data_IF_520153579656
#
_entry.id   IF_520153579656
#
_cell.length_a   1.000
_cell.length_b   1.000
_cell.length_c   1.000
_cell.angle_alpha   90.00
_cell.angle_beta   90.00
_cell.angle_gamma   90.00
#
_symmetry.space_group_name_H-M   'P 1'
#
loop_
_entity.id
_entity.type
_entity.pdbx_description
1 polymer ?
#
# COMPACT_ATOMS: atom_id res chain seq x y z
N UNK A 1 12.95 -1.56 7.62
CA UNK A 1 12.23 -2.29 6.21
C UNK A 1 11.66 -1.10 5.26
N UNK A 2 11.43 -0.31 5.66
CA UNK A 2 11.86 1.08 4.70
C UNK A 2 12.77 1.04 3.33
N UNK A 3 14.35 1.14 3.93
CA UNK A 3 14.87 1.22 3.12
C UNK A 3 15.01 0.28 2.04
N UNK A 4 14.56 -1.02 2.07
CA UNK A 4 14.59 -2.39 1.12
C UNK A 4 13.05 -1.77 -0.06
N UNK A 5 12.03 -1.28 0.39
CA UNK A 5 10.92 -0.77 -0.28
C UNK A 5 11.31 0.63 -0.61
N UNK A 6 12.19 1.55 -0.27
CA UNK A 6 12.81 2.29 -1.11
C UNK A 6 13.80 1.95 -2.07
N UNK A 7 14.94 1.23 -1.73
CA UNK A 7 15.70 0.55 -2.91
C UNK A 7 14.84 -0.15 -4.15
N UNK A 8 13.63 -1.35 -3.65
CA UNK A 8 12.89 -1.93 -4.37
C UNK A 8 12.27 -0.99 -5.11
N UNK A 9 11.14 0.14 -4.66
CA UNK A 9 11.27 0.98 -6.06
C UNK A 9 12.06 1.77 -6.98
N UNK A 10 13.11 2.48 -6.39
CA UNK A 10 14.47 3.18 -7.51
C UNK A 10 14.60 1.67 -8.42
N UNK A 11 14.73 0.45 -8.06
CA UNK A 11 15.50 -0.45 -9.16
C UNK A 11 14.36 -1.19 -10.16
N UNK A 12 12.85 -1.29 -9.43
CA UNK A 12 11.98 -1.43 -10.06
C UNK A 12 11.92 -0.29 -11.16
N UNK A 13 11.47 1.29 -11.13
CA UNK A 13 11.31 2.36 -11.63
C UNK A 13 12.42 2.05 -12.97
N UNK A 14 14.04 1.84 -12.43
CA UNK A 14 14.56 2.05 -13.42
C UNK A 14 14.74 0.88 -14.37
N UNK A 15 14.90 0.02 -14.04
CA UNK A 15 14.33 -1.84 -14.66
C UNK A 15 13.67 -1.21 -15.73
N UNK A 16 12.48 -0.75 -15.84
CA UNK A 16 11.61 -0.46 -16.56
C UNK A 16 11.60 0.17 -17.35
N UNK A 17 12.22 1.20 -16.90
CA UNK A 17 12.09 2.67 -17.67
C UNK A 17 13.06 2.33 -18.86
N UNK A 18 14.34 1.43 -18.47
CA UNK A 18 15.55 1.29 -19.11
C UNK A 18 15.36 0.04 -20.41
N UNK A 19 14.66 -0.70 -19.39
CA UNK A 19 14.77 -2.26 -20.33
C UNK A 19 13.33 -2.20 -21.73
N UNK A 20 12.02 -1.63 -20.82
CA UNK A 20 10.61 -1.81 -21.88
C UNK A 20 10.81 -0.30 -22.23
N UNK A 21 11.20 1.17 -21.80
CA UNK A 21 10.61 1.80 -22.42
C UNK A 21 12.23 2.50 -23.06
N UNK A 22 13.05 2.19 -22.93
CA UNK A 22 14.65 2.56 -23.93
C UNK A 22 15.25 4.24 -23.40
N UNK A 23 14.67 4.31 -21.88
CA UNK A 23 14.52 5.79 -21.69
C UNK A 23 16.12 6.53 -20.44
N UNK A 24 16.41 7.22 -20.35
CA UNK A 24 17.02 7.73 -18.52
C UNK A 24 15.76 8.46 -18.24
N UNK A 25 16.61 7.85 -16.74
CA UNK A 25 15.33 8.08 -15.26
C UNK A 25 16.73 8.94 -14.73
N UNK A 26 16.20 10.26 -14.50
CA UNK A 26 16.73 11.18 -13.05
C UNK A 26 15.79 10.93 -11.81
N UNK A 27 16.58 10.11 -10.77
CA UNK A 27 16.29 10.04 -9.27
C UNK A 27 16.37 11.07 -8.71
N UNK A 28 15.24 11.70 -7.89
CA UNK A 28 14.86 12.80 -7.34
C UNK A 28 15.39 12.46 -5.71
N UNK A 29 14.40 13.51 -4.94
CA UNK A 29 14.51 13.43 -3.66
C UNK A 29 13.67 12.04 -2.85
N UNK A 30 14.56 11.52 -2.27
CA UNK A 30 13.49 10.38 -1.32
C UNK A 30 12.99 10.62 -0.13
N UNK A 31 12.04 10.21 0.85
CA UNK A 31 11.93 10.73 2.16
C UNK A 31 11.11 9.72 2.96
N UNK A 32 10.86 9.94 4.04
CA UNK A 32 9.76 9.41 5.48
C UNK A 32 8.20 10.28 4.52
N UNK A 33 7.68 9.80 4.78
CA UNK A 33 5.84 10.41 4.77
C UNK A 33 5.60 10.41 3.27
N UNK A 34 4.55 11.54 2.95
CA UNK A 34 3.87 11.88 1.64
C UNK A 34 5.03 12.68 0.94
N UNK A 35 4.86 12.61 -0.62
CA UNK A 35 5.96 13.49 -1.25
C UNK A 35 5.63 14.98 -1.07
N UNK A 36 4.75 15.16 -0.88
CA UNK A 36 4.15 16.50 -0.79
C UNK A 36 4.17 17.30 -2.72
N UNK A 37 4.40 16.60 -3.55
CA UNK A 37 4.63 17.21 -4.59
C UNK A 37 2.62 17.09 -5.35
N UNK A 38 2.63 18.21 -6.15
CA UNK A 38 1.28 18.22 -6.43
C UNK A 38 1.15 17.40 -7.80
N UNK A 39 0.14 16.23 -7.51
CA UNK A 39 -0.50 15.54 -8.66
C UNK A 39 -1.83 16.09 -9.79
N UNK A 40 -2.29 15.22 -10.37
CA UNK A 40 -3.36 14.80 -11.28
C UNK A 40 -3.95 13.65 -11.64
N UNK A 41 -3.12 13.09 -11.59
CA UNK A 41 -3.16 11.58 -11.75
C UNK A 41 -2.29 10.46 -10.74
N UNK A 42 -3.46 9.80 -10.16
CA UNK A 42 -2.54 8.70 -8.80
C UNK A 42 -3.04 7.05 -9.70
N UNK A 43 -1.65 6.52 -9.50
CA UNK A 43 -2.37 4.72 -9.62
C UNK A 43 -2.17 3.77 -8.68
N UNK A 44 -3.19 3.24 -8.11
CA UNK A 44 -2.92 2.57 -6.68
C UNK A 44 -2.93 0.93 -7.00
N UNK A 45 -2.17 0.45 -6.46
CA UNK A 45 -2.11 -0.93 -5.96
C UNK A 45 -1.99 -1.25 -4.93
N UNK A 46 -2.81 -2.31 -4.33
CA UNK A 46 -2.60 -2.88 -2.91
C UNK A 46 -1.76 -3.80 -2.82
N UNK A 47 -1.17 -3.52 -1.89
CA UNK A 47 0.14 -5.05 -1.09
C UNK A 47 -0.89 -5.72 -0.01
N UNK A 48 -1.23 -7.16 0.01
CA UNK A 48 -1.46 -8.25 0.87
C UNK A 48 -0.66 -8.89 1.33
N UNK A 49 -0.68 -9.84 2.85
CA UNK A 49 -0.30 -10.75 2.74
C UNK A 49 1.04 -10.33 3.94
N UNK A 50 1.56 -10.98 3.52
CA UNK A 50 3.47 -10.38 3.91
C UNK A 50 3.88 -8.82 3.72
N UNK A 51 3.69 -8.50 3.25
CA UNK A 51 3.64 -6.87 2.47
C UNK A 51 2.04 -6.18 2.99
N UNK A 52 1.21 -5.62 4.20
CA UNK A 52 0.22 -4.89 3.66
C UNK A 52 0.56 -3.35 3.64
N UNK A 53 -0.97 -2.90 2.34
CA UNK A 53 -0.06 -1.43 2.53
C UNK A 53 -0.45 -1.01 0.83
N UNK A 54 0.53 0.07 0.21
CA UNK A 54 -0.36 -0.16 -0.85
C UNK A 54 1.01 0.62 -1.59
N UNK A 55 1.34 0.66 -3.29
CA UNK A 55 2.26 1.09 -3.62
C UNK A 55 1.42 2.64 -4.37
N UNK A 56 1.47 3.39 -4.80
CA UNK A 56 0.80 4.57 -5.50
C UNK A 56 1.96 5.48 -6.45
N UNK A 57 1.32 5.17 -7.94
CA UNK A 57 2.25 6.44 -8.62
C UNK A 57 1.36 7.47 -9.21
N UNK A 58 2.21 8.88 -8.91
CA UNK A 58 1.28 9.99 -8.69
C UNK A 58 1.68 11.04 -10.32
N UNK A 59 1.47 12.01 -10.44
CA UNK A 59 2.44 13.04 -11.84
C UNK A 59 1.38 13.83 -11.78
N UNK A 60 1.80 15.32 -11.82
CA UNK A 60 1.01 15.83 -12.81
C UNK A 60 0.51 15.20 -13.97
N UNK A 61 -0.58 15.86 -14.73
CA UNK A 61 -0.84 15.87 -16.25
C UNK A 61 0.49 15.42 -17.25
N UNK A 62 0.69 16.34 -17.22
CA UNK A 62 2.65 16.14 -18.24
C UNK A 62 3.12 15.00 -17.88
N UNK A 63 3.38 14.86 -16.19
CA UNK A 63 4.42 13.47 -15.88
C UNK A 63 3.13 12.02 -16.47
N UNK A 64 2.26 12.02 -16.32
CA UNK A 64 1.57 11.50 -16.27
C UNK A 64 1.06 10.61 -17.63
N UNK A 65 1.20 11.95 -18.43
CA UNK A 65 1.09 11.61 -20.08
C UNK A 65 2.47 10.96 -21.00
N UNK A 66 3.62 11.94 -20.08
CA UNK A 66 4.85 11.55 -20.21
C UNK A 66 5.26 9.87 -20.00
N UNK A 67 4.83 8.93 -19.04
CA UNK A 67 4.63 8.01 -18.95
C UNK A 67 4.16 7.00 -19.78
N UNK A 68 2.65 7.02 -20.05
CA UNK A 68 1.36 6.56 -20.24
C UNK A 68 2.07 6.36 -22.08
N UNK A 69 2.25 7.40 -22.58
CA UNK A 69 2.20 7.36 -24.19
C UNK A 69 4.31 7.26 -24.33
N UNK A 70 5.13 6.75 -23.16
CA UNK A 70 6.45 5.72 -23.36
C UNK A 70 6.01 4.58 -23.44
N UNK A 71 5.27 3.95 -22.73
CA UNK A 71 4.69 2.76 -22.23
C UNK A 71 3.58 2.53 -23.83
N UNK A 72 2.85 3.52 -24.16
CA UNK A 72 2.04 2.73 -25.44
C UNK A 72 2.66 2.85 -26.64
N UNK A 73 4.10 4.03 -26.60
CA UNK A 73 5.12 4.17 -27.97
C UNK A 73 4.17 4.88 -29.20
N UNK A 74 3.34 5.79 -28.16
CA UNK A 74 2.44 7.29 -28.57
C UNK A 74 2.66 8.18 -28.13
N UNK A 75 2.79 9.25 -28.46
CA UNK A 75 2.54 10.74 -27.86
C UNK A 75 1.21 11.04 -27.64
N UNK A 76 0.55 11.58 -26.80
CA UNK A 76 -0.83 12.48 -26.79
C UNK A 76 -0.55 13.39 -26.18
N UNK A 77 -1.72 14.33 -26.35
CA UNK A 77 -1.78 15.58 -25.43
C UNK A 77 -3.02 15.75 -24.47
N UNK A 78 -4.09 14.31 -24.54
CA UNK A 78 -4.94 14.47 -23.31
C UNK A 78 -4.94 12.81 -23.16
N UNK A 79 -5.43 12.86 -21.59
CA UNK A 79 -5.13 11.51 -21.09
C UNK A 79 -6.29 11.16 -21.19
N UNK A 80 -6.98 10.14 -22.48
CA UNK A 80 -7.98 8.97 -22.87
C UNK A 80 -7.73 7.82 -22.22
N UNK A 81 -8.89 7.01 -22.37
CA UNK A 81 -8.98 5.78 -21.76
C UNK A 81 -7.52 4.96 -22.40
N UNK A 82 -6.82 5.58 -23.38
CA UNK A 82 -5.57 4.18 -23.80
C UNK A 82 -4.30 4.92 -22.31
N UNK A 83 -4.45 6.40 -22.82
CA UNK A 83 -3.50 6.75 -21.30
C UNK A 83 -3.46 6.32 -20.36
N UNK A 84 -4.85 6.20 -19.67
CA UNK A 84 -5.04 6.13 -18.43
C UNK A 84 -5.32 4.10 -18.17
N UNK A 85 -4.96 3.64 -18.99
CA UNK A 85 -5.17 2.29 -19.26
C UNK A 85 -3.52 1.78 -18.90
N UNK A 86 -2.79 2.76 -19.82
CA UNK A 86 -1.06 3.04 -19.98
C UNK A 86 -0.49 3.35 -19.05
N UNK A 87 -1.01 4.20 -17.80
CA UNK A 87 -0.31 4.63 -16.66
C UNK A 87 -1.00 3.70 -15.69
N UNK A 88 -2.15 3.41 -15.04
CA UNK A 88 -2.49 2.14 -14.75
C UNK A 88 -1.39 0.95 -15.05
N UNK A 89 -1.12 0.26 -16.36
CA UNK A 89 0.34 -0.55 -16.45
C UNK A 89 1.42 -0.06 -15.84
N UNK A 90 2.01 0.63 -15.92
CA UNK A 90 2.89 1.28 -15.46
C UNK A 90 2.86 1.06 -13.99
N UNK A 91 1.98 1.74 -13.14
CA UNK A 91 1.88 1.21 -11.79
C UNK A 91 1.62 -0.12 -11.17
N UNK A 92 1.29 -0.80 -11.90
CA UNK A 92 1.14 -2.75 -11.72
C UNK A 92 2.60 -2.79 -11.93
N UNK A 93 3.24 -2.43 -13.42
CA UNK A 93 4.98 -3.59 -13.31
C UNK A 93 5.25 -2.48 -12.35
N UNK A 94 5.78 -1.34 -11.65
CA UNK A 94 6.15 -0.95 -10.30
C UNK A 94 5.99 -1.62 -9.28
N UNK A 95 4.53 -2.03 -8.70
CA UNK A 95 4.33 -2.91 -7.83
C UNK A 95 4.51 -4.10 -8.05
N UNK A 96 4.26 -4.73 -9.06
CA UNK A 96 4.99 -6.15 -9.33
C UNK A 96 6.57 -5.79 -9.37
N UNK A 97 7.16 -5.07 -9.70
CA UNK A 97 8.68 -5.27 -9.57
C UNK A 97 9.29 -5.57 -8.10
N UNK A 98 8.38 -4.19 -7.29
CA UNK A 98 8.72 -4.28 -5.95
C UNK A 98 8.43 -5.46 -5.50
N UNK A 99 7.02 -5.94 -5.19
CA UNK A 99 7.05 -7.11 -4.41
C UNK A 99 7.98 -8.54 -5.11
N UNK A 100 8.45 -8.84 -6.67
CA UNK A 100 9.44 -9.72 -6.40
C UNK A 100 10.89 -9.69 -5.68
N UNK A 101 11.18 -8.29 -5.72
CA UNK A 101 12.36 -7.63 -4.88
C UNK A 101 12.28 -8.17 -3.65
N UNK A 102 11.34 -8.39 -2.92
CA UNK A 102 11.36 -8.23 -1.40
C UNK A 102 10.47 -9.39 -0.98
N UNK A 103 9.72 -10.54 -1.79
CA UNK A 103 9.23 -11.52 -1.49
C UNK A 103 9.84 -12.75 -0.69
N UNK A 104 11.00 -12.52 -1.18
CA UNK A 104 11.72 -14.06 -1.14
C UNK A 104 12.13 -13.45 0.35
N UNK A 105 12.18 -12.20 1.01
CA UNK A 105 12.80 -12.60 2.33
C UNK A 105 11.65 -11.75 2.94
N UNK A 106 10.24 -11.14 2.86
CA UNK A 106 9.35 -10.97 3.65
C UNK A 106 7.97 -12.17 3.86
N UNK A 107 8.40 -12.52 2.55
CA UNK A 107 7.48 -13.81 2.43
C UNK A 107 6.29 -13.44 1.17
N UNK A 108 5.29 -14.32 1.14
CA UNK A 108 4.43 -14.38 0.18
C UNK A 108 3.70 -13.11 -0.07
N UNK A 109 3.39 -12.11 -1.07
CA UNK A 109 2.75 -11.21 -1.07
C UNK A 109 1.91 -10.76 -2.36
N UNK A 110 0.91 -10.32 -2.23
CA UNK A 110 0.04 -10.48 -3.22
C UNK A 110 -0.72 -8.71 -3.30
N UNK A 111 -0.12 -8.76 -4.84
CA UNK A 111 -0.96 -7.13 -5.44
C UNK A 111 -2.29 -7.16 -6.22
N UNK A 112 -3.32 -6.07 -5.96
CA UNK A 112 -4.28 -5.60 -6.54
C UNK A 112 -4.32 -5.23 -8.23
N UNK A 113 -5.34 -5.70 -8.75
CA UNK A 113 -5.31 -4.56 -9.79
C UNK A 113 -5.57 -3.18 -9.39
N UNK A 114 -5.09 -2.49 -10.13
CA UNK A 114 -4.12 -0.79 -10.66
C UNK A 114 -5.84 -0.32 -10.02
N UNK A 115 -5.85 0.90 -9.80
CA UNK A 115 -7.14 1.87 -9.64
C UNK A 115 -6.21 3.12 -9.64
N UNK A 116 -7.08 3.91 -10.73
CA UNK A 116 -6.46 5.63 -11.39
C UNK A 116 -7.94 6.21 -10.89
N UNK A 117 -7.16 7.04 -10.31
CA UNK A 117 -7.54 8.09 -9.47
C UNK A 117 -6.83 9.67 -9.98
N UNK A 118 -7.96 10.35 -10.91
CA UNK A 118 -7.63 11.88 -11.44
C UNK A 118 -8.53 12.94 -10.86
N UNK A 119 -8.01 13.92 -10.89
CA UNK A 119 -8.71 15.49 -10.33
C UNK A 119 -7.94 16.82 -10.20
N UNK A 120 -8.33 17.97 -10.25
CA UNK A 120 -7.72 18.87 -10.27
C UNK A 120 -7.16 19.05 -8.39
N UNK A 121 -8.07 18.71 -7.87
CA UNK A 121 -7.87 18.75 -6.08
C UNK A 121 -8.42 17.84 -5.51
N UNK A 122 -7.82 16.51 -5.25
CA UNK A 122 -8.19 15.63 -4.68
C UNK A 122 -6.99 15.41 -3.41
N UNK A 123 -6.87 14.92 -2.20
CA UNK A 123 -6.45 14.48 -1.22
C UNK A 123 -6.19 12.87 -1.30
N UNK A 124 -5.22 12.36 -0.93
CA UNK A 124 -5.03 10.85 -0.50
C UNK A 124 -4.46 10.97 0.44
N UNK A 125 -5.47 10.76 1.84
CA UNK A 125 -4.63 10.81 3.43
C UNK A 125 -4.17 9.07 3.19
N UNK A 126 -2.97 8.65 4.35
CA UNK A 126 -2.77 7.84 4.30
C UNK A 126 -3.65 6.61 5.15
N UNK A 127 -3.97 5.48 5.58
CA UNK A 127 -4.06 4.98 6.42
C UNK A 127 -3.86 5.12 8.09
N UNK A 128 -4.51 5.45 9.31
CA UNK A 128 -3.86 5.22 10.40
C UNK A 128 -2.95 4.38 10.76
N UNK A 129 -1.71 4.25 11.21
CA UNK A 129 -1.25 2.91 11.72
C UNK A 129 -0.15 2.62 10.56
N UNK A 130 -0.03 3.10 9.00
CA UNK A 130 1.29 2.88 7.95
C UNK A 130 1.99 3.79 8.22
N UNK A 131 3.32 3.40 7.89
CA UNK A 131 3.94 4.39 7.24
C UNK A 131 3.84 4.63 5.89
N UNK A 132 4.76 5.77 5.47
CA UNK A 132 4.38 5.87 4.24
C UNK A 132 6.21 6.73 3.71
N UNK A 133 6.56 6.02 2.71
CA UNK A 133 7.52 6.32 1.75
C UNK A 133 7.57 7.00 0.88
N UNK A 134 8.24 8.03 -0.09
CA UNK A 134 8.56 8.30 -1.26
C UNK A 134 9.59 8.51 -2.13
N UNK A 135 9.37 8.35 -3.46
CA UNK A 135 10.72 8.66 -4.00
C UNK A 135 10.30 9.46 -5.46
N UNK A 136 11.18 10.42 -5.54
CA UNK A 136 10.79 11.53 -6.69
C UNK A 136 11.68 11.16 -8.09
N UNK A 137 11.15 11.07 -9.13
CA UNK A 137 11.17 10.65 -10.55
C UNK A 137 11.34 11.72 -11.10
N UNK A 138 12.16 12.03 -12.22
CA UNK A 138 11.59 12.84 -14.25
C UNK A 138 12.38 11.78 -14.99
N UNK A 139 10.86 11.86 -16.34
CA UNK A 139 11.37 11.24 -17.02
C UNK A 139 11.72 12.44 -18.42
N UNK A 140 12.74 12.67 -18.90
CA UNK A 140 12.90 13.64 -19.91
C UNK A 140 12.22 15.20 -19.51
N UNK A 141 12.63 15.41 -17.92
CA UNK A 141 12.37 16.67 -17.42
C UNK A 141 10.51 16.88 -16.97
N UNK A 142 9.82 15.93 -17.21
CA UNK A 142 8.39 15.57 -16.83
C UNK A 142 8.69 14.79 -14.99
N UNK A 143 8.07 15.39 -13.92
CA UNK A 143 8.04 15.08 -13.00
C UNK A 143 6.65 13.39 -12.60
N UNK A 144 7.33 12.89 -11.93
CA UNK A 144 6.35 11.93 -11.24
C UNK A 144 7.33 11.22 -9.94
N UNK A 145 6.47 10.38 -8.99
CA UNK A 145 6.62 9.71 -8.04
C UNK A 145 5.85 8.40 -7.66
N UNK A 146 6.68 7.70 -7.01
CA UNK A 146 6.06 6.83 -6.13
C UNK A 146 6.29 6.50 -5.09
N UNK A 147 4.90 6.11 -3.98
CA UNK A 147 4.78 6.49 -2.70
C UNK A 147 4.33 5.10 -2.09
N UNK A 148 5.36 4.67 -0.75
CA UNK A 148 4.80 3.29 -0.33
C UNK A 148 4.12 3.26 0.51
N UNK A 149 2.64 3.07 1.03
CA UNK A 149 2.65 3.11 2.40
C UNK A 149 2.25 1.35 3.14
N UNK A 150 3.05 0.92 4.07
CA UNK A 150 2.88 -0.23 4.42
C UNK A 150 2.24 -0.27 6.37
N UNK A 151 2.48 -1.51 6.53
CA UNK A 151 2.41 -1.45 8.13
C UNK A 151 3.57 -1.76 8.72
N UNK A 152 4.34 -0.96 9.28
CA UNK A 152 5.46 -0.93 10.39
C UNK A 152 5.56 -1.89 11.00
N UNK A 153 4.34 -2.67 11.39
CA UNK A 153 4.42 -3.75 12.82
C UNK A 153 4.90 -5.65 11.99
N UNK A 154 4.15 -5.18 10.47
CA UNK A 154 4.83 -6.68 9.82
C UNK A 154 6.63 -6.99 9.41
N UNK A 155 7.39 -5.61 9.71
CA UNK A 155 8.89 -5.50 10.07
C UNK A 155 9.20 -6.51 11.11
N UNK A 156 9.12 -7.28 10.79
CA UNK A 156 9.67 -7.97 11.89
C UNK A 156 11.10 -7.42 12.75
N UNK A 157 10.89 -7.28 13.68
CA UNK A 157 11.56 -7.11 15.28
C UNK A 157 12.47 -5.77 14.52
N UNK A 158 12.25 -4.82 14.48
CA UNK A 158 12.24 -3.59 14.98
C UNK A 158 11.27 -2.93 15.96
N UNK A 159 12.37 -2.67 17.27
CA UNK A 159 11.28 -2.41 17.95
C UNK A 159 10.67 -0.96 17.93
N UNK A 160 9.18 -1.38 18.32
CA UNK A 160 8.44 0.59 17.84
C UNK A 160 9.21 1.51 18.58
N UNK A 161 9.10 2.31 17.25
CA UNK A 161 10.03 3.91 17.73
C UNK A 161 9.65 3.96 19.31
N UNK A 162 10.40 4.47 20.08
CA UNK A 162 10.17 4.86 21.57
C UNK A 162 9.84 6.41 21.19
N UNK A 163 8.62 6.56 20.86
CA UNK A 163 7.83 7.49 21.38
C UNK A 163 7.89 8.02 22.84
N UNK A 164 8.60 9.04 22.85
CA UNK A 164 8.83 9.63 24.30
C UNK A 164 7.51 10.21 24.63
N UNK A 165 6.29 9.84 24.91
CA UNK A 165 4.96 9.91 25.14
C UNK A 165 4.89 10.85 26.58
N UNK A 166 4.20 12.24 26.54
CA UNK A 166 4.18 12.46 27.79
C UNK A 166 3.65 11.32 29.06
N UNK A 167 3.39 11.87 30.24
CA UNK A 167 3.15 10.73 31.38
C UNK A 167 1.72 10.92 30.78
N UNK A 168 0.67 11.99 30.81
CA UNK A 168 -0.39 12.32 30.46
C UNK A 168 -1.25 11.36 29.21
N UNK A 169 -0.09 11.28 28.49
CA UNK A 169 -0.58 10.45 27.13
C UNK A 169 -0.85 8.66 27.47
N UNK A 170 0.29 8.50 27.92
CA UNK A 170 -0.03 6.85 28.80
C UNK A 170 -0.82 6.78 29.45
N UNK A 171 -1.12 7.90 30.33
CA UNK A 171 -2.45 7.72 31.41
C UNK A 171 -3.60 7.54 30.93
N UNK A 172 -4.01 8.45 29.46
CA UNK A 172 -4.94 8.31 28.49
C UNK A 172 -5.39 7.60 28.12
N UNK A 173 -4.11 6.63 27.75
CA UNK A 173 -4.13 5.80 26.60
C UNK A 173 -4.89 4.45 27.29
N UNK A 174 -4.24 4.03 28.94
CA UNK A 174 -4.36 2.99 29.70
C UNK A 174 -5.88 3.04 30.33
N UNK A 175 -6.33 4.27 30.40
CA UNK A 175 -7.85 4.78 30.33
C UNK A 175 -8.73 3.89 29.33
N UNK A 176 -8.32 4.44 27.80
CA UNK A 176 -9.07 4.01 26.93
C UNK A 176 -9.04 2.66 26.62
N UNK A 177 -7.63 1.45 26.86
CA UNK A 177 -7.70 0.68 26.55
C UNK A 177 -8.83 -0.27 27.60
N UNK A 178 -8.35 0.02 29.10
CA UNK A 178 -9.31 -0.54 29.99
C UNK A 178 -11.08 -0.37 29.60
N UNK A 179 -11.15 0.99 29.10
CA UNK A 179 -12.68 1.09 29.32
C UNK A 179 -13.73 0.26 27.76
N UNK A 180 -11.94 0.49 26.47
CA UNK A 180 -12.76 -0.58 25.61
C UNK A 180 -12.38 -1.92 26.08
N UNK A 181 -11.96 -2.55 26.29
CA UNK A 181 -11.45 -4.07 26.82
C UNK A 181 -12.96 -4.19 28.10
N UNK A 182 -13.58 -3.29 28.60
CA UNK A 182 -14.74 -3.54 29.62
C UNK A 182 -15.98 -3.38 28.50
N UNK A 183 -15.85 -2.85 27.73
CA UNK A 183 -16.89 -2.62 26.48
C UNK A 183 -17.32 -3.95 25.91
N UNK A 184 -15.95 -4.65 25.31
CA UNK A 184 -15.42 -5.64 24.27
C UNK A 184 -16.38 -6.70 25.36
N UNK A 185 -15.99 -6.72 26.65
CA UNK A 185 -16.41 -7.92 27.72
C UNK A 185 -17.54 -7.40 27.71
N UNK A 186 -18.36 -6.64 27.64
CA UNK A 186 -20.14 -6.31 27.84
C UNK A 186 -20.87 -7.03 26.93
N UNK A 187 -20.03 -6.68 25.86
CA UNK A 187 -20.75 -6.93 24.54
C UNK A 187 -20.50 -7.93 23.55
N UNK A 188 -19.65 -8.92 24.21
CA UNK A 188 -19.04 -9.94 23.80
C UNK A 188 -20.02 -11.35 24.65
N UNK A 189 -19.88 -11.39 25.78
CA UNK A 189 -20.47 -12.37 26.31
C UNK A 189 -22.03 -12.87 26.27
N UNK A 190 -22.94 -11.50 26.29
CA UNK A 190 -24.23 -12.13 25.63
C UNK A 190 -24.16 -12.58 24.83
N UNK A 191 -23.79 -11.97 23.34
CA UNK A 191 -23.68 -12.76 21.98
C UNK A 191 -23.05 -13.96 22.35
N UNK A 192 -22.21 -14.51 22.54
CA UNK A 192 -21.54 -15.62 22.43
C UNK A 192 -22.45 -16.36 23.67
N UNK A 193 -23.37 -16.19 24.43
CA UNK A 193 -24.10 -16.60 25.15
C UNK A 193 -24.83 -17.37 24.43
N UNK A 194 -25.79 -16.62 23.62
CA UNK A 194 -27.12 -16.72 22.49
C UNK A 194 -26.84 -17.28 21.94
N UNK A 195 -25.34 -17.85 21.29
CA UNK A 195 -25.07 -18.49 20.06
C UNK A 195 -24.62 -19.84 19.91
N UNK A 196 -23.69 -20.04 21.82
CA UNK A 196 -23.61 -20.72 22.16
C UNK A 196 -24.54 -22.66 21.54
N UNK A 197 -25.18 -22.77 22.01
CA UNK A 197 -26.72 -23.90 22.00
C UNK A 197 -26.15 -23.98 20.31
N UNK A 198 -26.52 -23.16 19.48
CA UNK A 198 -26.49 -23.49 17.92
C UNK A 198 -25.00 -24.05 17.46
N UNK A 199 -23.60 -23.32 17.91
CA UNK A 199 -22.72 -23.77 17.84
C UNK A 199 -22.19 -25.05 18.22
N UNK A 200 -22.95 -25.75 19.42
CA UNK A 200 -22.84 -26.58 20.17
C UNK A 200 -23.43 -27.82 19.09
N UNK A 201 -24.70 -27.64 18.67
CA UNK A 201 -25.24 -28.30 17.53
C UNK A 201 -24.90 -28.75 16.86
N UNK A 202 -24.12 -27.46 15.99
CA UNK A 202 -23.44 -28.17 14.92
C UNK A 202 -21.98 -28.95 14.58
N UNK A 203 -21.33 -28.46 16.09
CA UNK A 203 -19.95 -29.80 16.12
C UNK A 203 -20.88 -30.96 16.97
N UNK A 204 -21.74 -30.95 17.61
CA UNK A 204 -22.20 -32.36 17.52
C UNK A 204 -22.62 -33.51 16.57
N UNK A 205 -23.47 -32.61 15.73
CA UNK A 205 -23.64 -33.10 14.37
C UNK A 205 -22.43 -33.53 13.73
N UNK A 206 -21.59 -32.70 13.36
CA UNK A 206 -20.01 -32.57 12.55
C UNK A 206 -19.09 -34.15 13.15
N UNK A 207 -19.45 -34.31 14.31
CA UNK A 207 -18.41 -35.36 15.15
C UNK A 207 -19.59 -36.66 15.11
N UNK A 208 -21.04 -36.26 15.23
CA UNK A 208 -21.97 -37.69 14.91
C UNK A 208 -21.72 -37.99 13.50
N UNK A 209 -21.38 -37.08 12.41
CA UNK A 209 -21.36 -37.96 11.16
C UNK A 209 -19.93 -38.35 10.65
N UNK A 210 -18.98 -37.78 11.65
CA UNK A 210 -17.41 -38.89 11.29
C UNK A 210 -17.50 -40.09 11.85
N UNK A 211 -18.55 -40.33 13.01
CA UNK A 211 -18.77 -41.51 13.69
C UNK A 211 -19.61 -42.68 12.46
N UNK A 212 -20.19 -42.24 11.45
CA UNK A 212 -21.01 -43.27 10.78
C UNK A 212 -20.07 -43.59 9.39
N UNK A 213 -19.32 -43.15 9.06
CA UNK A 213 -17.98 -43.26 8.21
C UNK A 213 -16.87 -44.36 8.74
#
# INVERSE_FOLDING_TARGET
>A
MKDKLLAAAQEAVQEIVETMLFMEIEQGASGDGPSGQPENYSAVVGYSQSLEGSMRLSAPKSGALKIAGALMGEEAEEMDAEMQDGFAEMANMIAGGVQVRVQDELGEISISPPIVVHGENYDVEGATGFACIHQIFQLEGEPFYCEITFDPSLAGDEPEPVIERSEDEIRVEALLNGSVEGMIQEIALPQVRQQLPGMAERVIREEMSKLKA
#
